data_IF_009011418924
#
_entry.id   IF_009011418924
#
_cell.length_a   1.000
_cell.length_b   1.000
_cell.length_c   1.000
_cell.angle_alpha   90.00
_cell.angle_beta   90.00
_cell.angle_gamma   90.00
#
_symmetry.space_group_name_H-M   'P 1'
#
loop_
_entity.id
_entity.type
_entity.pdbx_description
1 polymer ?
#
# COMPACT_ATOMS: atom_id res chain seq x y z
N UNK A 1 8.69 -8.48 -4.25
CA UNK A 1 9.25 -8.45 -5.49
C UNK A 1 8.61 -10.38 -6.05
N UNK A 2 9.07 -11.21 -5.35
CA UNK A 2 8.75 -12.59 -6.00
C UNK A 2 7.07 -13.13 -5.16
N UNK A 3 7.19 -12.37 -3.99
CA UNK A 3 5.33 -12.45 -3.38
C UNK A 3 4.37 -11.68 -4.25
N UNK A 4 4.74 -10.72 -4.58
CA UNK A 4 4.35 -9.66 -5.30
C UNK A 4 3.44 -10.34 -6.79
N UNK A 5 4.32 -10.97 -7.35
CA UNK A 5 4.12 -11.87 -8.59
C UNK A 5 3.47 -13.06 -8.37
N UNK A 6 3.99 -13.54 -7.41
CA UNK A 6 2.28 -14.91 -6.56
C UNK A 6 1.11 -14.54 -6.65
N UNK A 7 0.63 -13.09 -5.82
CA UNK A 7 -0.60 -12.93 -5.27
C UNK A 7 -1.42 -12.81 -6.73
N UNK A 8 -0.43 -11.68 -7.36
CA UNK A 8 -1.07 -11.23 -9.06
C UNK A 8 -2.02 -12.50 -9.95
N UNK A 9 -0.28 -13.57 -9.90
CA UNK A 9 -0.80 -14.92 -10.70
C UNK A 9 -2.08 -15.57 -9.85
N UNK A 10 -2.44 -15.79 -8.60
CA UNK A 10 -3.48 -16.58 -7.78
C UNK A 10 -4.52 -15.43 -8.34
N UNK A 11 -4.67 -13.97 -8.01
CA UNK A 11 -5.36 -13.57 -8.33
C UNK A 11 -6.51 -13.71 -9.72
N UNK A 12 -5.13 -13.59 -11.11
CA UNK A 12 -5.83 -13.66 -12.08
C UNK A 12 -5.78 -15.16 -12.95
N UNK A 13 -5.29 -16.66 -11.69
CA UNK A 13 -5.86 -17.47 -12.00
C UNK A 13 -7.28 -17.99 -12.04
N UNK A 14 -7.66 -17.94 -10.65
CA UNK A 14 -8.93 -17.74 -9.63
C UNK A 14 -9.83 -17.09 -10.35
N UNK A 15 -9.61 -15.83 -10.20
CA UNK A 15 -10.35 -14.99 -9.75
C UNK A 15 -10.87 -14.83 -8.27
N UNK A 16 -9.98 -14.99 -7.34
CA UNK A 16 -10.45 -14.62 -6.11
C UNK A 16 -10.06 -12.97 -5.55
N UNK A 17 -10.83 -12.65 -4.62
CA UNK A 17 -9.84 -11.60 -3.68
C UNK A 17 -9.19 -11.77 -3.04
N UNK A 18 -7.93 -10.61 -3.25
CA UNK A 18 -6.77 -10.79 -2.46
C UNK A 18 -6.76 -10.02 -1.41
N UNK A 19 -6.72 -10.43 0.22
CA UNK A 19 -6.45 -9.39 1.40
C UNK A 19 -4.89 -9.64 1.78
N UNK A 20 -4.73 -8.41 1.70
CA UNK A 20 -3.25 -8.40 2.17
C UNK A 20 -3.35 -7.44 3.27
N UNK A 21 -2.18 -8.02 4.65
CA UNK A 21 -1.39 -7.07 5.71
C UNK A 21 -0.04 -6.50 5.20
N UNK A 22 0.22 -5.43 5.10
CA UNK A 22 1.98 -5.53 4.87
C UNK A 22 1.97 -3.63 5.48
N UNK A 23 3.49 -3.59 5.64
CA UNK A 23 4.22 -2.56 5.94
C UNK A 23 5.05 -2.27 4.87
N UNK A 24 5.05 -3.14 4.31
CA UNK A 24 6.39 -2.87 2.81
C UNK A 24 5.47 -2.09 1.79
N UNK A 25 6.11 -0.68 1.81
CA UNK A 25 5.77 0.03 0.64
C UNK A 25 6.13 -0.54 -0.85
N UNK A 26 7.15 -1.03 -0.85
CA UNK A 26 7.13 -1.42 -2.65
C UNK A 26 6.26 -2.89 -2.75
N UNK A 27 5.81 -3.17 -1.96
CA UNK A 27 4.40 -3.81 -2.55
C UNK A 27 3.23 -3.58 -2.44
N UNK A 28 2.55 -2.87 -1.11
CA UNK A 28 1.73 -1.89 -1.56
C UNK A 28 1.41 -0.89 -2.72
N UNK A 29 2.64 -0.13 -3.34
CA UNK A 29 2.90 0.32 -4.70
C UNK A 29 2.56 -0.83 -5.70
N UNK A 30 3.06 -1.95 -5.61
CA UNK A 30 3.49 -2.74 -7.22
C UNK A 30 1.97 -3.56 -7.03
N UNK A 31 1.44 -3.93 -6.25
CA UNK A 31 -0.01 -4.41 -6.31
C UNK A 31 -1.43 -4.56 -5.67
N UNK A 32 -1.25 -3.36 -4.63
CA UNK A 32 -2.20 -2.80 -4.05
C UNK A 32 -3.41 -2.25 -4.74
N UNK A 33 -4.70 -2.69 -4.94
CA UNK A 33 -5.68 -1.14 -5.88
C UNK A 33 -6.59 -0.54 -5.26
N UNK A 34 -7.17 -1.02 -3.90
CA UNK A 34 -7.27 -0.29 -2.72
C UNK A 34 -6.53 -0.98 -1.36
N UNK A 35 -6.51 0.27 -0.46
CA UNK A 35 -5.87 0.01 0.78
C UNK A 35 -6.86 1.08 2.00
N UNK A 36 -6.33 0.38 3.22
CA UNK A 36 -7.13 0.47 4.34
C UNK A 36 -5.97 1.16 5.58
N UNK A 37 -5.66 2.49 6.00
CA UNK A 37 -4.81 2.57 6.60
C UNK A 37 -5.70 2.62 7.98
N UNK A 38 -5.14 2.04 8.98
CA UNK A 38 -5.13 2.09 10.42
C UNK A 38 -4.60 2.67 11.23
N UNK A 39 -4.88 3.34 12.34
CA UNK A 39 -3.77 4.11 13.34
C UNK A 39 -3.79 3.02 14.60
N UNK A 40 -2.89 2.56 14.68
CA UNK A 40 -2.52 1.80 16.04
C UNK A 40 -2.77 2.01 17.26
N UNK A 41 -2.76 3.01 17.40
CA UNK A 41 -2.84 3.76 18.82
C UNK A 41 -4.77 4.08 18.71
N UNK A 42 -5.43 4.64 18.13
CA UNK A 42 -6.67 4.50 18.36
C UNK A 42 -7.36 3.13 17.62
N UNK A 43 -6.61 2.24 17.18
CA UNK A 43 -7.00 1.45 16.59
C UNK A 43 -8.54 1.39 15.43
N UNK A 44 -8.77 2.77 14.90
CA UNK A 44 -9.37 2.98 13.59
C UNK A 44 -8.57 3.20 12.72
N UNK A 45 -9.83 3.19 11.45
CA UNK A 45 -9.57 3.20 10.18
C UNK A 45 -9.88 4.91 10.02
N UNK A 46 -8.36 5.57 9.59
CA UNK A 46 -8.05 6.81 9.23
C UNK A 46 -8.16 7.08 7.93
N UNK A 47 -8.15 6.37 6.70
CA UNK A 47 -7.99 6.57 5.14
C UNK A 47 -8.54 5.00 4.56
N UNK A 48 -9.21 5.58 3.44
CA UNK A 48 -8.97 4.06 2.17
C UNK A 48 -9.28 4.59 0.81
N UNK A 49 -8.47 3.83 -0.03
CA UNK A 49 -8.57 4.03 -1.45
C UNK A 49 -7.09 4.04 -1.90
N UNK A 50 -6.60 3.83 -3.10
CA UNK A 50 -5.51 3.67 -4.05
C UNK A 50 -4.50 4.15 -3.13
N UNK A 51 -3.14 3.85 -2.54
CA UNK A 51 -2.50 3.94 -2.65
C UNK A 51 -1.51 5.14 -2.55
N UNK A 52 -1.85 5.49 -4.30
CA UNK A 52 -1.05 6.65 -5.25
C UNK A 52 -2.14 7.84 -4.99
N UNK A 53 -3.37 7.47 -5.37
CA UNK A 53 -3.90 8.92 -4.37
C UNK A 53 -4.06 9.21 -3.10
N UNK A 54 -4.30 8.55 -2.39
CA UNK A 54 -3.79 8.87 -0.45
C UNK A 54 -2.39 9.42 -0.81
N UNK A 55 -0.96 9.19 -1.25
CA UNK A 55 -0.12 9.59 -1.30
C UNK A 55 0.18 11.02 -1.39
N UNK A 56 -0.67 10.98 -2.32
CA UNK A 56 -1.01 13.10 -3.04
C UNK A 56 -1.88 13.40 -2.59
N UNK A 57 -3.37 13.22 -2.01
CA UNK A 57 -4.49 13.72 -1.65
C UNK A 57 -5.04 13.48 -0.59
N UNK A 58 -4.81 12.31 -0.12
CA UNK A 58 -5.38 12.17 1.78
C UNK A 58 -5.01 13.59 2.76
N UNK A 59 -6.08 13.43 3.61
CA UNK A 59 -5.97 14.45 4.29
C UNK A 59 -5.31 14.26 5.67
N UNK A 60 -4.84 13.21 5.73
CA UNK A 60 -4.31 12.80 7.19
C UNK A 60 -2.85 12.46 6.72
N UNK A 61 -1.95 13.60 7.67
CA UNK A 61 -0.20 13.38 7.44
C UNK A 61 0.33 12.44 7.90
N UNK A 62 -0.35 11.57 8.68
CA UNK A 62 0.44 10.23 8.65
C UNK A 62 0.06 9.75 7.79
N UNK A 63 -0.59 9.16 7.15
CA UNK A 63 -0.82 8.44 5.24
C UNK A 63 -0.19 8.82 4.81
N UNK A 64 -0.45 10.27 4.33
CA UNK A 64 0.95 10.76 3.15
C UNK A 64 2.22 10.37 3.87
N UNK A 65 2.51 10.59 4.82
CA UNK A 65 4.17 10.37 5.43
C UNK A 65 4.30 9.39 5.32
N UNK A 66 3.58 8.26 5.62
CA UNK A 66 3.85 6.57 5.55
C UNK A 66 4.51 6.14 4.27
N UNK A 67 3.04 6.51 3.61
CA UNK A 67 3.19 6.25 2.02
C UNK A 67 4.36 7.40 1.25
N UNK A 68 4.81 7.76 1.37
CA UNK A 68 5.81 9.29 0.95
C UNK A 68 7.43 8.85 1.73
N UNK A 69 7.86 7.92 2.44
CA UNK A 69 8.95 7.56 3.21
C UNK A 69 9.54 6.96 2.13
N UNK A 70 9.24 5.83 1.58
CA UNK A 70 10.04 5.48 0.39
C UNK A 70 9.96 5.91 -0.60
N UNK A 71 9.59 6.74 -1.46
CA UNK A 71 9.83 7.61 -2.73
C UNK A 71 11.25 8.28 -2.40
N UNK A 72 11.26 8.82 -1.16
CA UNK A 72 12.73 9.44 -0.97
C UNK A 72 13.96 8.41 -0.43
N UNK A 73 13.46 7.29 -0.46
CA UNK A 73 14.48 5.56 -0.54
C UNK A 73 14.78 5.43 -1.68
N UNK A 74 13.71 5.71 -2.93
CA UNK A 74 14.17 5.39 -4.25
C UNK A 74 14.80 5.93 -5.13
N UNK A 75 15.13 7.15 -4.79
CA UNK A 75 16.21 7.93 -5.38
C UNK A 75 17.71 8.15 -5.23
N UNK A 76 18.09 7.01 -4.27
CA UNK A 76 19.04 7.22 -3.52
C UNK A 76 20.23 5.77 -4.02
N UNK A 77 19.88 4.94 -5.29
CA UNK A 77 20.16 3.88 -5.49
C UNK A 77 20.20 3.65 -7.09
N UNK A 78 20.56 4.93 -7.61
CA UNK A 78 21.12 4.88 -9.02
C UNK A 78 22.28 5.63 -9.18
#
# INVERSE_FOLDING_TARGET
>A
RLLDDLIVQLQESTGATVVMVTHELASIFAIATNSVFLDPETRTMIDCGDPRQLRDHSKQALVRQFLTRSAAVAEDSS
#
